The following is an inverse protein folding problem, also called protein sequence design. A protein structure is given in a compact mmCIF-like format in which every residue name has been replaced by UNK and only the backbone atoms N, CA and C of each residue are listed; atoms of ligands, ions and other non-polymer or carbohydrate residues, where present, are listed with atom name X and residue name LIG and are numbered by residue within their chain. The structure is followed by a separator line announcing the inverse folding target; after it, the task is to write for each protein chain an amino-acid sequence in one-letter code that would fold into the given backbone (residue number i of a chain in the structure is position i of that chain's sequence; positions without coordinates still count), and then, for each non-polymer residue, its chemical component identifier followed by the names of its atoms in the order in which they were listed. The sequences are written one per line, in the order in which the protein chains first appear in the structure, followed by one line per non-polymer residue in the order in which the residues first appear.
data_IF_936244904290
#
_entry.id   IF_936244904290
#
_cell.length_a   1.000
_cell.length_b   1.000
_cell.length_c   1.000
_cell.angle_alpha   90.00
_cell.angle_beta   90.00
_cell.angle_gamma   90.00
#
_symmetry.space_group_name_H-M   'P 1'
#
loop_
_entity.id
_entity.type
_entity.pdbx_description
1 polymer ?
#
# COMPACT_ATOMS: atom_id res chain seq x y z
N UNK A 1 -21.27 -9.50 -8.30
CA UNK A 1 -21.06 -11.09 -8.42
C UNK A 1 -21.27 -11.48 -9.97
N UNK A 2 -22.46 -10.94 -10.44
CA UNK A 2 -23.06 -10.51 -11.72
C UNK A 2 -21.91 -11.17 -12.93
N UNK A 3 -20.95 -10.65 -13.00
CA UNK A 3 -19.81 -10.06 -13.57
C UNK A 3 -18.69 -10.88 -13.62
N UNK A 4 -19.05 -12.19 -13.11
CA UNK A 4 -17.80 -12.74 -12.66
C UNK A 4 -18.10 -14.17 -13.23
N UNK A 5 -17.41 -14.32 -14.24
CA UNK A 5 -17.18 -15.80 -15.17
C UNK A 5 -16.31 -16.91 -14.58
N UNK A 6 -15.56 -16.93 -13.20
CA UNK A 6 -14.72 -17.88 -13.15
C UNK A 6 -13.78 -18.50 -13.47
N UNK A 7 -13.24 -17.60 -14.32
CA UNK A 7 -12.08 -18.20 -15.13
C UNK A 7 -11.00 -18.32 -14.33
N UNK A 8 -10.52 -17.82 -13.20
CA UNK A 8 -9.26 -17.49 -11.98
C UNK A 8 -8.06 -17.11 -12.82
N UNK A 9 -8.15 -16.25 -13.54
CA UNK A 9 -7.46 -15.10 -13.95
C UNK A 9 -6.92 -14.45 -12.79
N UNK A 10 -7.47 -13.73 -11.98
CA UNK A 10 -7.55 -12.69 -10.85
C UNK A 10 -6.61 -13.66 -9.70
N UNK A 11 -6.66 -14.44 -9.60
CA UNK A 11 -6.34 -15.64 -8.74
C UNK A 11 -4.65 -15.89 -9.47
N UNK A 12 -4.06 -16.40 -10.25
CA UNK A 12 -3.46 -16.82 -11.18
C UNK A 12 -2.17 -15.40 -11.20
N UNK A 13 -2.88 -14.33 -11.25
CA UNK A 13 -2.13 -12.73 -11.64
C UNK A 13 -1.53 -12.12 -9.63
N UNK A 14 -2.24 -12.74 -9.00
CA UNK A 14 -1.81 -12.21 -7.99
C UNK A 14 -0.83 -13.00 -7.45
N UNK A 15 0.58 -11.96 -7.23
CA UNK A 15 1.44 -12.74 -6.51
C UNK A 15 1.60 -13.45 -5.09
N UNK A 16 0.65 -12.71 -4.37
CA UNK A 16 0.38 -13.64 -2.99
C UNK A 16 -0.44 -15.00 -3.19
N UNK A 17 -1.21 -14.99 -4.14
CA UNK A 17 -1.71 -16.18 -4.54
C UNK A 17 -3.05 -16.53 -3.78
N UNK A 18 -4.04 -14.98 -3.99
CA UNK A 18 -5.00 -14.65 -3.05
C UNK A 18 -5.88 -15.62 -4.27
N UNK A 19 -7.25 -16.30 -2.82
CA UNK A 19 -8.32 -16.79 -4.00
C UNK A 19 -9.45 -16.10 -3.99
N UNK A 20 -9.05 -14.70 -4.92
CA UNK A 20 -9.65 -13.67 -5.98
C UNK A 20 -10.70 -14.18 -6.26
N UNK A 21 -11.10 -14.82 -6.83
CA UNK A 21 -12.03 -15.66 -7.74
C UNK A 21 -13.32 -16.18 -6.74
N UNK A 22 -12.70 -16.78 -5.55
CA UNK A 22 -13.67 -17.55 -4.95
C UNK A 22 -14.30 -16.38 -3.65
N UNK A 23 -13.69 -15.57 -3.28
CA UNK A 23 -14.41 -14.39 -2.51
C UNK A 23 -14.58 -12.84 -2.62
N UNK A 24 -15.47 -12.42 -2.51
CA UNK A 24 -16.56 -11.39 -2.61
C UNK A 24 -15.51 -10.42 -1.99
N UNK A 25 -15.31 -9.89 -1.17
CA UNK A 25 -13.49 -8.92 -0.88
C UNK A 25 -12.57 -9.60 -0.77
N UNK A 26 -11.29 -8.83 -0.81
CA UNK A 26 -9.90 -9.83 -0.47
C UNK A 26 -9.65 -8.65 0.85
N UNK A 27 -9.77 -9.41 2.43
CA UNK A 27 -9.06 -8.41 3.54
C UNK A 27 -8.03 -9.97 3.70
N UNK A 28 -6.69 -9.45 3.53
CA UNK A 28 -5.73 -10.39 4.39
C UNK A 28 -4.11 -9.34 3.81
N UNK A 29 -3.39 -9.62 4.76
CA UNK A 29 -2.40 -8.86 5.16
C UNK A 29 -1.22 -9.10 4.16
N UNK A 30 -1.64 -10.02 3.25
CA UNK A 30 -0.59 -10.48 2.10
C UNK A 30 -1.04 -9.56 0.88
N UNK A 31 -2.45 -8.66 0.87
CA UNK A 31 -3.00 -7.67 -0.30
C UNK A 31 -2.07 -6.44 -0.45
N UNK A 32 -1.36 -6.21 -1.13
CA UNK A 32 -0.54 -4.84 -0.99
C UNK A 32 -0.63 -3.86 -1.84
N UNK A 33 -2.18 -4.60 -2.50
CA UNK A 33 -3.03 -3.35 -3.28
C UNK A 33 -2.13 -3.25 -4.48
N UNK A 34 -1.61 -4.19 -5.28
CA UNK A 34 -1.13 -3.95 -6.56
C UNK A 34 -2.04 -3.92 -7.77
N UNK A 35 -3.37 -4.24 -7.94
CA UNK A 35 -3.80 -4.11 -8.31
C UNK A 35 -3.90 -5.22 -10.04
N UNK A 36 -3.19 -6.12 -9.55
CA UNK A 36 -2.58 -7.14 -11.22
C UNK A 36 -3.90 -7.90 -11.01
N UNK A 37 -4.75 -7.98 -9.70
CA UNK A 37 -6.07 -8.53 -10.45
C UNK A 37 -7.12 -8.09 -11.26
N UNK A 38 -7.48 -6.62 -10.97
CA UNK A 38 -8.22 -6.08 -11.55
C UNK A 38 -7.95 -5.72 -12.79
N UNK A 39 -6.37 -5.51 -13.26
CA UNK A 39 -5.67 -5.41 -14.49
C UNK A 39 -6.11 -6.62 -15.50
N UNK A 40 -5.86 -7.65 -15.04
CA UNK A 40 -5.60 -8.95 -15.49
C UNK A 40 -7.36 -9.77 -15.41
N UNK A 41 -8.63 -8.99 -15.35
CA UNK A 41 -9.58 -9.72 -14.88
C UNK A 41 -10.23 -9.39 -16.72
N UNK A 42 -10.93 -10.35 -17.34
CA UNK A 42 -11.48 -10.17 -18.76
C UNK A 42 -12.52 -9.39 -18.36
N UNK A 43 -13.26 -9.66 -17.25
CA UNK A 43 -14.68 -8.89 -17.18
C UNK A 43 -15.06 -7.81 -16.30
N UNK A 44 -15.02 -6.82 -17.62
CA UNK A 44 -14.97 -5.48 -16.74
C UNK A 44 -16.24 -5.01 -15.65
N UNK A 45 -15.71 -4.48 -14.23
CA UNK A 45 -17.20 -4.38 -13.69
C UNK A 45 -16.85 -5.19 -12.73
N UNK A 46 -16.34 -6.64 -13.03
CA UNK A 46 -16.22 -8.01 -11.89
C UNK A 46 -15.30 -7.61 -10.84
N UNK A 47 -14.26 -6.77 -10.74
CA UNK A 47 -13.27 -6.57 -9.78
C UNK A 47 -13.20 -5.27 -9.93
N UNK A 48 -13.01 -4.72 -8.18
CA UNK A 48 -12.73 -3.52 -8.15
C UNK A 48 -11.95 -3.11 -6.79
N UNK A 49 -11.14 -1.92 -7.12
CA UNK A 49 -10.84 -1.23 -5.81
C UNK A 49 -11.48 -0.33 -5.21
N UNK A 50 -11.87 -0.40 -3.65
CA UNK A 50 -13.22 0.34 -3.10
C UNK A 50 -12.11 0.38 -2.48
N UNK A 51 -12.34 2.12 -1.72
CA UNK A 51 -11.56 2.69 0.10
C UNK A 51 -12.96 2.04 0.93
N UNK A 52 -12.44 2.08 1.71
CA UNK A 52 -14.19 1.71 2.74
C UNK A 52 -15.01 2.90 2.81
N UNK A 53 -14.43 4.07 2.49
CA UNK A 53 -15.35 5.54 2.88
C UNK A 53 -16.72 5.04 1.38
N UNK A 54 -16.60 4.27 0.30
CA UNK A 54 -17.38 4.41 -1.17
C UNK A 54 -17.40 3.34 -1.64
N UNK A 55 -18.51 2.56 -2.10
CA UNK A 55 -18.89 1.63 -2.86
C UNK A 55 -18.34 1.76 -4.23
N UNK A 56 -18.12 3.19 -4.54
CA UNK A 56 -18.14 3.19 -5.97
C UNK A 56 -16.35 2.96 -6.09
N UNK A 57 -15.88 1.76 -7.16
CA UNK A 57 -14.40 1.54 -7.52
C UNK A 57 -13.69 3.04 -8.05
N UNK A 58 -12.54 2.93 -7.19
CA UNK A 58 -11.66 3.26 -7.63
C UNK A 58 -10.93 3.33 -8.91
N UNK A 59 -10.55 4.00 -9.71
CA UNK A 59 -9.86 3.70 -11.04
C UNK A 59 -8.28 3.87 -10.43
N UNK A 60 -7.46 3.11 -11.35
CA UNK A 60 -6.21 2.65 -10.59
C UNK A 60 -5.26 3.58 -10.73
N UNK A 61 -5.35 4.88 -11.55
CA UNK A 61 -4.70 5.85 -10.87
C UNK A 61 -4.85 6.85 -9.48
N UNK A 62 -6.20 6.58 -9.49
CA UNK A 62 -6.93 7.38 -7.74
C UNK A 62 -6.53 6.68 -7.11
N UNK A 63 -6.58 5.07 -6.79
CA UNK A 63 -5.87 4.49 -5.70
C UNK A 63 -3.70 5.05 -5.84
N UNK A 64 -3.44 5.21 -6.60
CA UNK A 64 -1.93 5.53 -6.83
C UNK A 64 -2.02 7.17 -6.03
N UNK A 65 -3.17 8.28 -6.86
CA UNK A 65 -2.80 9.39 -5.98
C UNK A 65 -2.84 9.16 -4.72
N UNK A 66 -4.24 8.28 -4.45
CA UNK A 66 -4.99 8.68 -2.49
C UNK A 66 -3.65 8.17 -2.26
N UNK A 67 -3.07 6.77 -2.42
CA UNK A 67 -1.60 6.78 -1.00
C UNK A 67 -0.33 7.54 -1.53
N UNK A 68 -0.18 7.84 -2.28
CA UNK A 68 0.60 9.31 -2.09
C UNK A 68 0.14 10.28 -1.72
N UNK A 69 -0.96 10.71 -1.32
CA UNK A 69 -1.14 12.34 -0.87
C UNK A 69 -1.16 11.65 0.36
N UNK A 70 -1.97 10.84 0.97
CA UNK A 70 -1.59 9.83 2.46
C UNK A 70 -0.02 10.11 2.99
N UNK A 71 0.59 9.53 2.09
CA UNK A 71 2.02 9.46 2.62
C UNK A 71 2.84 10.80 2.67
N UNK A 72 2.32 12.12 1.65
CA UNK A 72 2.80 13.46 2.05
C UNK A 72 2.48 14.08 3.00
N UNK A 73 0.90 14.00 2.85
CA UNK A 73 0.62 14.30 4.11
C UNK A 73 0.95 14.03 5.35
N UNK A 74 1.56 12.63 5.75
CA UNK A 74 2.04 12.47 6.97
C UNK A 74 3.01 13.17 7.17
N UNK A 75 3.90 12.81 5.87
CA UNK A 75 5.45 13.36 5.99
C UNK A 75 5.27 15.12 6.26
N UNK A 76 4.49 16.15 5.45
CA UNK A 76 4.19 17.40 5.78
C UNK A 76 3.58 17.58 7.25
N UNK A 77 3.21 16.60 7.74
CA UNK A 77 2.77 17.04 8.85
C UNK A 77 3.96 16.53 9.81
N UNK A 78 4.23 15.81 9.77
CA UNK A 78 5.86 15.26 10.54
C UNK A 78 6.68 16.63 10.75
N UNK A 79 6.67 17.58 9.18
CA UNK A 79 7.85 18.66 8.68
C UNK A 79 7.34 19.63 9.70
N UNK A 80 5.94 19.65 9.72
CA UNK A 80 5.40 21.02 9.99
C UNK A 80 5.20 21.12 11.27
N UNK A 81 5.20 20.13 12.34
CA UNK A 81 5.11 19.92 13.25
C UNK A 81 6.48 19.57 14.22
N UNK A 82 7.86 20.13 13.05
CA UNK A 82 8.70 19.32 14.04
C UNK A 82 9.29 18.31 14.39
N UNK A 83 8.67 17.46 13.86
CA UNK A 83 8.69 15.52 14.28
C UNK A 83 9.88 15.22 13.43
N UNK A 84 10.30 15.94 11.94
CA UNK A 84 10.85 15.74 10.84
C UNK A 84 12.24 15.43 11.03
N UNK A 85 12.94 16.72 11.94
CA UNK A 85 14.43 16.58 12.26
C UNK A 85 14.23 15.57 13.23
N UNK A 86 16.07 15.45 12.72
CA UNK A 86 16.64 14.59 14.15
C UNK A 86 16.93 15.60 15.25
N UNK A 87 16.97 15.38 16.55
CA UNK A 87 17.45 15.95 17.57
C UNK A 87 19.12 16.27 17.97
N UNK A 88 19.65 15.35 16.46
CA UNK A 88 21.33 15.13 16.46
C UNK A 88 21.84 16.46 16.02
N UNK A 89 22.69 16.57 16.12
CA UNK A 89 24.05 18.28 15.26
C UNK A 89 24.53 16.77 14.37
N UNK A 90 25.54 17.23 13.39
CA UNK A 90 26.63 16.74 12.96
C UNK A 90 27.75 16.56 13.84
N UNK A 91 27.61 17.22 14.99
CA UNK A 91 29.56 17.34 15.75
C UNK A 91 28.72 16.04 16.89
N UNK A 92 27.81 15.80 16.90
CA UNK A 92 26.66 14.34 17.46
C UNK A 92 26.91 13.07 17.04
N UNK A 93 26.81 13.19 15.89
CA UNK A 93 27.00 11.92 14.91
C UNK A 93 28.74 11.72 15.14
N UNK A 94 29.37 12.52 14.88
CA UNK A 94 30.81 12.58 14.91
C UNK A 94 31.15 12.20 15.95
N UNK A 95 30.73 12.51 17.25
CA UNK A 95 30.93 11.70 18.42
C UNK A 95 30.75 10.29 18.46
N UNK A 96 29.62 10.20 18.36
CA UNK A 96 28.68 8.57 18.87
C UNK A 96 29.36 8.09 17.39
N UNK A 97 29.32 8.22 16.11
CA UNK A 97 30.06 7.24 15.36
C UNK A 97 31.02 5.89 15.53
N UNK A 98 31.85 6.72 16.47
CA UNK A 98 32.97 5.95 16.49
C UNK A 98 32.95 4.92 18.07
N UNK A 99 32.01 5.52 18.27
CA UNK A 99 31.50 4.54 19.66
C UNK A 99 30.55 3.54 19.51
N UNK A 100 29.94 3.40 18.78
CA UNK A 100 28.96 2.61 17.85
C UNK A 100 28.81 1.00 18.38
N UNK A 101 29.78 0.59 18.01
CA UNK A 101 30.20 -0.68 18.75
C UNK A 101 30.17 -0.72 20.22
N UNK A 102 30.09 -0.23 21.27
CA UNK A 102 30.00 -0.23 22.22
C UNK A 102 28.56 -0.18 22.82
N UNK A 103 27.77 0.52 22.30
CA UNK A 103 26.92 0.80 22.34
C UNK A 103 25.59 -0.19 22.10
N UNK A 104 25.98 -1.22 20.56
CA UNK A 104 25.13 -2.15 20.68
C UNK A 104 24.68 -3.27 21.93
N UNK A 105 24.15 -4.33 22.19
CA UNK A 105 23.46 -4.83 22.84
C UNK A 105 24.03 -6.28 22.20
#
# INVERSE_FOLDING_TARGET
EDHCVRCGACSRSCPARLPVDRKTAIHSPECTGCLGCVSSCPQSGALGMRPPVTERALPGWGFGLMVLGIFSIGVAAGMLNGHWHTSLTAEDFQRLIPLADKLGH
#
